data_IF_484300421243
#
_entry.id   IF_484300421243
#
_cell.length_a   1.000
_cell.length_b   1.000
_cell.length_c   1.000
_cell.angle_alpha   90.00
_cell.angle_beta   90.00
_cell.angle_gamma   90.00
#
_symmetry.space_group_name_H-M   'P 1'
#
loop_
_entity.id
_entity.type
_entity.pdbx_description
1 polymer ?
#
# COMPACT_ATOMS: atom_id res chain seq x y z
N UNK A 1 -18.25 -24.10 0.05
CA UNK A 1 -17.33 -23.02 1.04
C UNK A 1 -16.65 -21.71 0.44
N UNK A 2 -16.55 -20.86 0.94
CA UNK A 2 -16.00 -19.38 0.70
C UNK A 2 -14.55 -19.50 0.30
N UNK A 3 -14.59 -19.09 -1.34
CA UNK A 3 -13.20 -18.78 -1.93
C UNK A 3 -11.95 -18.30 -0.68
N UNK A 4 -11.36 -18.48 -0.19
CA UNK A 4 -10.19 -17.90 0.15
C UNK A 4 -9.95 -16.56 -0.57
N UNK A 5 -9.47 -15.69 0.09
CA UNK A 5 -9.61 -14.30 -0.34
C UNK A 5 -8.08 -14.33 -1.05
N UNK A 6 -7.13 -15.15 -0.83
CA UNK A 6 -5.90 -15.47 -1.67
C UNK A 6 -6.63 -16.02 -3.27
N UNK A 7 -7.15 -17.09 -2.80
CA UNK A 7 -7.84 -17.90 -4.42
C UNK A 7 -8.36 -16.57 -5.19
N UNK A 8 -9.26 -15.91 -4.71
CA UNK A 8 -10.10 -14.67 -5.17
C UNK A 8 -8.76 -13.23 -6.21
N UNK A 9 -7.79 -13.62 -5.19
CA UNK A 9 -7.04 -12.50 -5.78
C UNK A 9 -6.01 -13.02 -7.34
N UNK A 10 -6.02 -14.21 -6.97
CA UNK A 10 -5.00 -15.02 -7.92
C UNK A 10 -5.59 -15.32 -9.82
N UNK A 11 -6.89 -15.19 -9.32
CA UNK A 11 -7.59 -15.47 -10.52
C UNK A 11 -7.96 -13.94 -11.10
N UNK A 12 -7.75 -13.09 -10.53
CA UNK A 12 -8.48 -11.40 -10.83
C UNK A 12 -6.97 -11.31 -11.97
N UNK A 13 -7.04 -11.05 -13.31
CA UNK A 13 -5.93 -10.43 -13.76
C UNK A 13 -5.22 -8.89 -13.25
N UNK A 14 -6.39 -8.19 -12.78
CA UNK A 14 -5.74 -7.21 -12.96
C UNK A 14 -4.97 -6.49 -11.06
N UNK A 15 -5.06 -7.92 -10.48
CA UNK A 15 -4.54 -7.74 -8.90
C UNK A 15 -3.76 -8.89 -8.79
N UNK A 16 -2.96 -8.16 -8.31
CA UNK A 16 -1.15 -8.96 -7.69
C UNK A 16 -0.97 -8.53 -6.23
N UNK A 17 -0.71 -10.04 -5.41
CA UNK A 17 0.13 -9.37 -4.08
C UNK A 17 1.57 -8.88 -4.28
N UNK A 18 2.09 -7.72 -3.88
CA UNK A 18 3.14 -7.32 -3.57
C UNK A 18 4.04 -8.31 -3.20
N UNK A 19 5.06 -7.91 -3.03
CA UNK A 19 6.09 -8.91 -1.72
C UNK A 19 6.60 -7.75 -1.31
N UNK A 20 6.63 -7.24 -0.02
CA UNK A 20 7.54 -6.57 0.54
C UNK A 20 9.08 -6.88 0.42
N UNK A 21 9.90 -5.91 -0.06
CA UNK A 21 11.42 -5.91 -0.05
C UNK A 21 11.92 -4.99 0.66
N UNK A 22 13.86 -5.13 0.29
CA UNK A 22 14.60 -3.92 0.44
C UNK A 22 14.60 -2.33 0.19
N UNK A 23 13.84 -2.43 -1.00
CA UNK A 23 13.32 -0.82 -1.33
C UNK A 23 12.43 -0.37 -0.94
N UNK A 24 11.50 -0.82 -0.31
CA UNK A 24 10.08 -0.86 0.17
C UNK A 24 10.69 -0.39 1.75
N UNK A 25 11.72 -0.88 2.51
CA UNK A 25 12.01 -0.17 4.19
C UNK A 25 13.05 0.70 3.75
N UNK A 26 13.94 0.83 2.65
CA UNK A 26 14.41 2.22 2.33
C UNK A 26 13.86 3.68 2.63
N UNK A 27 12.81 3.81 1.82
CA UNK A 27 11.82 4.62 1.76
C UNK A 27 11.51 5.20 3.10
N UNK A 28 11.23 4.23 4.55
CA UNK A 28 10.69 4.76 5.71
C UNK A 28 10.80 5.82 6.17
N UNK A 29 11.98 6.09 5.83
CA UNK A 29 12.10 7.60 6.27
C UNK A 29 11.65 8.87 5.19
N UNK A 30 11.00 8.63 4.44
CA UNK A 30 10.40 10.04 3.73
C UNK A 30 9.06 9.45 4.09
N UNK A 31 8.44 8.18 5.17
CA UNK A 31 7.07 8.17 5.17
C UNK A 31 7.01 8.24 6.53
N UNK A 32 7.62 9.02 7.12
CA UNK A 32 7.96 9.18 9.11
C UNK A 32 6.73 9.62 9.00
N UNK A 33 5.67 10.75 8.53
CA UNK A 33 4.41 11.00 9.25
C UNK A 33 3.34 9.88 9.19
N UNK A 34 3.22 8.58 8.56
CA UNK A 34 2.56 7.63 8.75
C UNK A 34 2.81 6.87 10.01
N UNK A 35 2.48 7.12 10.80
CA UNK A 35 2.48 6.52 11.81
C UNK A 35 2.88 5.06 12.15
N UNK A 36 1.72 4.40 11.61
CA UNK A 36 1.80 3.08 11.69
C UNK A 36 2.28 2.04 10.96
N UNK A 37 3.57 1.15 11.12
CA UNK A 37 4.24 0.21 10.53
C UNK A 37 3.87 -0.29 9.07
N UNK A 38 2.45 -0.70 9.36
CA UNK A 38 1.77 -1.80 8.56
C UNK A 38 1.06 -0.51 7.41
N UNK A 39 0.77 0.43 7.61
CA UNK A 39 0.37 1.60 7.06
C UNK A 39 1.63 2.03 5.80
N UNK A 40 2.71 2.36 6.68
CA UNK A 40 3.63 2.46 5.88
C UNK A 40 4.53 1.78 4.85
N UNK A 41 4.71 0.24 5.65
CA UNK A 41 4.27 -0.26 4.34
C UNK A 41 3.94 -0.53 3.02
N UNK A 42 2.39 -0.45 2.91
CA UNK A 42 1.76 -0.11 2.16
C UNK A 42 2.13 1.24 1.52
N UNK A 43 2.27 2.40 2.30
CA UNK A 43 2.60 3.51 1.62
C UNK A 43 3.88 3.57 0.78
N UNK A 44 4.76 2.37 1.38
CA UNK A 44 6.17 2.52 0.92
C UNK A 44 5.76 1.60 -0.59
N UNK A 45 5.16 0.40 -1.04
CA UNK A 45 4.89 -0.07 -2.33
C UNK A 45 4.04 1.09 -2.72
N UNK A 46 3.03 1.87 -2.88
CA UNK A 46 2.54 2.78 -3.92
C UNK A 46 3.98 3.54 -3.98
N UNK A 47 4.61 4.04 -2.92
CA UNK A 47 5.59 5.19 -3.27
C UNK A 47 6.44 4.50 -4.31
N UNK A 48 7.35 3.33 -4.11
CA UNK A 48 8.01 2.88 -5.06
C UNK A 48 7.91 2.35 -6.37
N UNK A 49 6.31 2.17 -6.54
CA UNK A 49 5.59 1.77 -7.45
C UNK A 49 5.25 3.48 -8.58
N UNK A 50 5.17 4.60 -8.02
CA UNK A 50 4.52 5.55 -8.40
C UNK A 50 2.73 5.35 -8.64
N UNK A 51 2.72 4.63 -7.30
CA UNK A 51 0.68 3.91 -7.64
C UNK A 51 0.09 4.85 -6.49
N UNK A 52 -0.88 5.23 -6.82
CA UNK A 52 -2.26 5.58 -5.98
C UNK A 52 -2.56 4.60 -5.06
N UNK A 53 -2.68 5.10 -3.59
CA UNK A 53 -3.12 4.51 -2.89
C UNK A 53 -4.92 4.02 -2.44
N UNK A 54 -5.58 3.48 -2.84
CA UNK A 54 -7.23 3.27 -2.30
C UNK A 54 -7.41 2.92 -1.24
N UNK A 55 -7.66 3.90 -0.21
CA UNK A 55 -7.61 3.85 1.15
C UNK A 55 -9.05 5.01 1.92
N UNK A 56 -9.79 4.22 3.06
CA UNK A 56 -10.35 5.13 4.12
C UNK A 56 -9.56 6.21 4.96
N UNK A 57 -8.28 5.42 5.42
CA UNK A 57 -7.88 6.04 6.26
C UNK A 57 -7.19 7.74 6.31
N UNK A 58 -7.32 7.98 7.06
CA UNK A 58 -7.01 9.76 7.23
C UNK A 58 -6.02 10.01 7.44
N UNK A 59 -4.92 8.87 7.94
CA UNK A 59 -3.41 9.37 8.11
C UNK A 59 -2.67 9.05 6.97
N UNK A 60 -3.25 7.87 6.03
CA UNK A 60 -2.32 7.88 5.08
C UNK A 60 -2.76 9.18 3.99
N UNK A 61 -4.11 9.00 4.07
CA UNK A 61 -4.66 10.72 3.14
C UNK A 61 -3.92 12.05 3.14
N UNK A 62 -3.76 12.07 4.66
CA UNK A 62 -2.69 13.12 5.38
C UNK A 62 -1.76 13.65 4.66
N UNK A 63 -0.68 12.13 4.47
CA UNK A 63 0.47 12.35 3.99
C UNK A 63 0.90 12.42 2.73
N UNK A 64 1.64 14.18 2.71
CA UNK A 64 2.13 14.37 1.36
C UNK A 64 3.23 13.72 0.86
N UNK A 65 3.95 12.39 1.22
CA UNK A 65 4.53 11.78 0.13
C UNK A 65 4.07 10.84 -0.72
N UNK A 66 2.74 10.70 -0.68
CA UNK A 66 2.09 9.69 -1.59
C UNK A 66 0.73 10.13 -1.87
N UNK A 67 0.61 9.68 -2.93
CA UNK A 67 -1.21 10.11 -3.59
C UNK A 67 -1.85 9.14 -3.24
N UNK A 68 -3.21 9.40 -2.51
CA UNK A 68 -4.20 8.63 -1.75
C UNK A 68 -5.50 9.03 -3.05
N UNK A 69 -6.26 7.88 -3.18
CA UNK A 69 -7.69 8.44 -3.65
C UNK A 69 -8.60 7.43 -2.99
N UNK A 70 -10.02 8.36 -2.47
CA UNK A 70 -11.60 7.63 -1.84
C UNK A 70 -12.11 8.08 -2.38
N UNK A 71 -13.29 7.51 -2.89
CA UNK A 71 -14.71 8.19 -3.41
C UNK A 71 -15.70 8.34 -2.45
#
# INVERSE_FOLDING_TARGET
MAASVLGLIDRAPALRIAPIAREHVLVFDRLGDIAEMHDRFIAAVGFVNDAAIITRDAAIRASHAIRSVWA
#
